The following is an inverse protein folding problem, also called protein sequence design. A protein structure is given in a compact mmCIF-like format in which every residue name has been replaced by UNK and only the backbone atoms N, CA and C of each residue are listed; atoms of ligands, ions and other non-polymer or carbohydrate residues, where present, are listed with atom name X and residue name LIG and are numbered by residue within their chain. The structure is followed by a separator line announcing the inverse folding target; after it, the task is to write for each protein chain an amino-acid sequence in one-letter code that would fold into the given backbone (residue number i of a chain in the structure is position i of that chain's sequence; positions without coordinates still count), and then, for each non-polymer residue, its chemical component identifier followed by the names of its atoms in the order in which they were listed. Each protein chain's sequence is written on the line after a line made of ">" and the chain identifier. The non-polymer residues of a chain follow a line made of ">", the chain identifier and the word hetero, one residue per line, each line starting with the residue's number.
data_IF_095304492378
#
_entry.id   IF_095304492378
#
_cell.length_a   1.000
_cell.length_b   1.000
_cell.length_c   1.000
_cell.angle_alpha   90.00
_cell.angle_beta   90.00
_cell.angle_gamma   90.00
#
_symmetry.space_group_name_H-M   'P 1'
#
loop_
_entity.id
_entity.type
_entity.pdbx_description
1 polymer ?
#
# COMPACT_ATOMS: atom_id res chain seq x y z
N UNK A 1 -10.78 2.38 -23.32
CA UNK A 1 -10.28 3.41 -22.38
C UNK A 1 -10.27 3.08 -21.78
N UNK A 2 -12.12 2.63 -20.61
CA UNK A 2 -11.41 2.07 -19.29
C UNK A 2 -10.24 1.37 -18.38
N UNK A 3 -10.35 0.28 -19.37
CA UNK A 3 -8.95 -0.97 -18.75
C UNK A 3 -8.16 0.19 -19.35
N UNK A 4 -7.78 0.25 -19.98
CA UNK A 4 -5.91 1.72 -20.34
C UNK A 4 -5.70 2.10 -19.34
N UNK A 5 -6.64 3.05 -18.68
CA UNK A 5 -6.28 3.65 -17.37
C UNK A 5 -5.89 3.42 -16.48
N UNK A 6 -6.99 1.94 -16.60
CA UNK A 6 -7.17 1.24 -15.04
C UNK A 6 -5.72 0.28 -15.28
N UNK A 7 -4.72 0.11 -16.21
CA UNK A 7 -3.84 -1.04 -16.43
C UNK A 7 -2.80 -0.27 -16.54
N UNK A 8 -1.98 1.46 -15.94
CA UNK A 8 -0.25 1.56 -16.59
C UNK A 8 0.66 0.01 -16.58
N UNK A 9 1.81 0.85 -17.18
CA UNK A 9 2.64 0.19 -17.01
C UNK A 9 2.45 -1.48 -17.31
N UNK A 10 1.47 -1.89 -17.78
CA UNK A 10 1.41 -3.59 -18.28
C UNK A 10 1.67 -3.48 -20.09
N UNK A 11 2.34 -4.26 -20.32
CA UNK A 11 2.93 -4.97 -21.39
C UNK A 11 1.61 -5.64 -22.61
N UNK A 12 1.93 -6.06 -23.26
CA UNK A 12 1.25 -6.78 -24.31
C UNK A 12 0.59 -7.95 -23.88
N UNK A 13 1.97 -9.14 -22.92
CA UNK A 13 1.67 -10.28 -22.09
C UNK A 13 0.44 -9.84 -20.86
N UNK A 14 0.88 -9.12 -20.32
CA UNK A 14 -0.37 -8.61 -18.93
C UNK A 14 -1.63 -8.11 -19.68
N UNK A 15 -1.93 -7.61 -20.79
CA UNK A 15 -3.27 -7.35 -21.06
C UNK A 15 -3.36 -8.86 -21.69
N UNK A 16 -3.02 -9.20 -22.29
CA UNK A 16 -3.32 -11.11 -22.67
C UNK A 16 -3.83 -11.43 -21.50
N UNK A 17 -3.04 -11.72 -19.97
CA UNK A 17 -3.39 -11.99 -19.11
C UNK A 17 -4.36 -11.95 -18.83
N UNK A 18 -5.02 -11.02 -18.65
CA UNK A 18 -5.66 -9.81 -17.84
C UNK A 18 -7.28 -10.22 -18.70
N UNK A 19 -7.21 -10.52 -20.13
CA UNK A 19 -8.30 -10.99 -20.82
C UNK A 19 -8.30 -12.52 -20.43
N UNK A 20 -7.55 -13.24 -20.33
CA UNK A 20 -7.17 -14.80 -19.69
C UNK A 20 -8.29 -14.78 -18.03
N UNK A 21 -7.22 -14.07 -17.53
CA UNK A 21 -8.16 -14.12 -16.08
C UNK A 21 -9.36 -13.29 -16.01
N UNK A 22 -10.04 -12.65 -16.75
CA UNK A 22 -11.44 -11.85 -16.60
C UNK A 22 -12.18 -13.17 -16.89
N UNK A 23 -11.70 -14.03 -18.21
CA UNK A 23 -12.68 -15.12 -18.79
C UNK A 23 -12.58 -16.11 -18.03
N UNK A 24 -11.73 -16.32 -17.13
CA UNK A 24 -11.71 -17.67 -16.06
C UNK A 24 -12.70 -16.90 -15.05
N UNK A 25 -12.60 -15.77 -14.60
CA UNK A 25 -13.39 -15.02 -14.10
C UNK A 25 -15.29 -15.28 -14.52
N UNK A 26 -15.38 -15.17 -15.55
CA UNK A 26 -16.98 -15.16 -16.14
C UNK A 26 -17.02 -17.24 -16.13
N UNK A 27 -16.46 -17.56 -16.32
CA UNK A 27 -16.25 -18.90 -16.51
C UNK A 27 -16.60 -19.86 -15.29
N UNK A 28 -16.18 -19.35 -14.11
CA UNK A 28 -16.32 -19.40 -12.57
C UNK A 28 -18.15 -19.09 -12.25
N UNK A 29 -18.67 -17.77 -12.47
CA UNK A 29 -19.69 -17.01 -12.35
C UNK A 29 -20.84 -18.05 -13.21
N UNK A 30 -20.08 -18.66 -14.19
CA UNK A 30 -21.37 -19.49 -14.94
C UNK A 30 -21.80 -18.50 -16.33
N UNK A 31 -21.45 -17.72 -16.35
CA UNK A 31 -21.07 -16.11 -17.48
C UNK A 31 -20.92 -16.74 -18.91
N UNK A 32 -22.18 -16.19 -19.75
CA UNK A 32 -21.86 -16.51 -21.09
C UNK A 32 -20.81 -15.58 -21.43
N UNK A 33 -20.67 -14.23 -20.92
CA UNK A 33 -20.14 -13.17 -21.83
C UNK A 33 -19.21 -12.57 -20.46
N UNK A 34 -18.11 -11.78 -21.08
CA UNK A 34 -16.92 -11.19 -20.04
C UNK A 34 -17.64 -10.29 -20.04
N UNK A 35 -17.88 -9.15 -19.04
CA UNK A 35 -18.24 -7.76 -18.70
C UNK A 35 -17.09 -6.73 -17.98
N UNK A 36 -17.59 -5.66 -17.52
CA UNK A 36 -16.46 -5.06 -17.06
C UNK A 36 -16.02 -5.44 -15.63
N UNK A 37 -17.20 -6.24 -15.15
CA UNK A 37 -17.12 -6.70 -13.11
C UNK A 37 -16.05 -7.84 -13.25
N UNK A 38 -15.97 -8.40 -14.04
CA UNK A 38 -15.01 -9.69 -14.32
C UNK A 38 -13.45 -9.29 -14.47
N UNK A 39 -13.08 -8.38 -15.59
CA UNK A 39 -12.10 -7.01 -15.81
C UNK A 39 -11.75 -6.61 -14.85
N UNK A 40 -12.33 -5.95 -13.79
CA UNK A 40 -12.15 -5.11 -12.64
C UNK A 40 -11.34 -6.15 -11.50
N UNK A 41 -12.07 -7.54 -11.57
CA UNK A 41 -11.97 -8.52 -10.66
C UNK A 41 -10.40 -9.27 -11.28
N UNK A 42 -10.42 -9.06 -12.46
CA UNK A 42 -9.11 -9.87 -13.07
C UNK A 42 -7.62 -8.90 -12.86
N UNK A 43 -8.06 -7.38 -13.13
CA UNK A 43 -7.13 -6.25 -12.60
C UNK A 43 -7.11 -6.29 -11.01
N UNK A 44 -7.72 -6.74 -10.03
CA UNK A 44 -7.42 -6.51 -8.77
C UNK A 44 -6.63 -7.72 -8.47
N UNK A 45 -6.56 -9.19 -9.30
CA UNK A 45 -5.64 -9.99 -8.93
C UNK A 45 -4.85 -9.97 -9.65
N UNK A 46 -4.53 -9.57 -10.99
CA UNK A 46 -2.68 -9.52 -11.31
C UNK A 46 -2.06 -8.28 -10.41
N UNK A 47 -2.84 -7.42 -10.05
CA UNK A 47 -1.85 -5.84 -9.06
C UNK A 47 -2.00 -6.15 -7.84
N UNK A 48 -2.65 -6.71 -7.50
CA UNK A 48 -2.48 -7.10 -5.53
C UNK A 48 -2.45 -8.36 -5.07
N UNK A 49 -2.68 -9.41 -6.16
CA UNK A 49 -2.57 -11.22 -6.21
C UNK A 49 -4.34 -11.62 -5.69
N UNK A 50 -3.78 -12.85 -5.53
CA UNK A 50 -5.12 -13.58 -5.53
C UNK A 50 -5.63 -13.31 -3.84
N UNK A 51 -7.21 -13.39 -3.63
CA UNK A 51 -7.76 -13.56 -2.31
C UNK A 51 -7.50 -14.39 -1.84
N UNK A 52 -7.46 -14.34 -0.39
CA UNK A 52 -7.22 -15.53 0.14
C UNK A 52 -8.41 -15.23 1.68
N UNK A 53 -9.40 -15.65 1.19
CA UNK A 53 -10.87 -15.81 1.84
C UNK A 53 -11.02 -16.95 2.14
N UNK A 54 -9.89 -17.82 2.75
CA UNK A 54 -10.35 -19.10 3.21
C UNK A 54 -9.47 -18.76 5.24
N UNK A 55 -8.62 -17.35 4.56
CA UNK A 55 -7.82 -17.19 6.08
C UNK A 55 -8.79 -16.73 7.05
N UNK A 56 -9.06 -16.96 8.35
CA UNK A 56 -9.83 -16.70 9.13
C UNK A 56 -9.14 -15.63 10.12
N UNK A 57 -9.43 -14.15 10.06
CA UNK A 57 -9.05 -13.22 10.53
C UNK A 57 -9.31 -13.24 11.65
N UNK A 58 -9.27 -12.81 13.28
CA UNK A 58 -9.38 -12.57 14.52
C UNK A 58 -10.22 -10.83 14.12
N UNK A 59 -11.07 -10.71 14.97
CA UNK A 59 -11.37 -9.59 14.91
C UNK A 59 -10.29 -8.08 15.15
N UNK A 60 -9.93 -8.89 16.52
CA UNK A 60 -8.42 -7.65 16.53
C UNK A 60 -7.61 -7.59 15.41
N UNK A 61 -7.00 -8.93 14.58
CA UNK A 61 -6.26 -8.73 13.45
C UNK A 61 -7.19 -8.01 12.51
N UNK A 62 -8.36 -8.12 12.28
CA UNK A 62 -9.18 -7.35 11.23
C UNK A 62 -9.17 -5.99 11.89
N UNK A 63 -9.95 -5.39 13.37
CA UNK A 63 -9.34 -4.08 13.39
C UNK A 63 -8.18 -3.72 13.23
N UNK A 64 -7.40 -4.30 13.44
CA UNK A 64 -5.55 -3.49 13.32
C UNK A 64 -5.33 -3.45 11.74
N UNK A 65 -5.45 -4.36 10.49
CA UNK A 65 -5.27 -3.99 9.72
C UNK A 65 -6.32 -2.89 9.13
N UNK A 66 -7.82 -2.98 9.13
CA UNK A 66 -8.48 -1.74 8.97
C UNK A 66 -7.75 -0.19 9.16
N UNK A 67 -7.43 -0.32 10.37
CA UNK A 67 -6.52 0.79 10.71
C UNK A 67 -5.20 1.62 10.33
N UNK A 68 -4.36 0.37 9.39
CA UNK A 68 -3.24 0.46 9.38
C UNK A 68 -3.55 0.59 7.95
N UNK A 69 -4.47 0.15 7.08
CA UNK A 69 -4.89 0.54 5.68
C UNK A 69 -5.12 2.08 5.48
N UNK A 70 -5.83 2.02 6.50
CA UNK A 70 -6.61 3.54 6.61
C UNK A 70 -5.47 4.46 6.74
N UNK A 71 -4.85 4.49 7.75
CA UNK A 71 -3.50 5.32 7.54
C UNK A 71 -2.62 5.37 6.33
N UNK A 72 -2.16 4.26 5.93
CA UNK A 72 -1.96 4.41 4.11
C UNK A 72 -2.76 5.95 3.72
N UNK A 73 -4.00 5.12 3.51
CA UNK A 73 -4.92 5.75 2.35
C UNK A 73 -4.86 7.48 2.63
N UNK A 74 -5.27 7.28 4.30
CA UNK A 74 -5.13 9.31 4.46
C UNK A 74 -4.24 10.06 4.07
N UNK A 75 -3.30 9.30 4.72
CA UNK A 75 -1.94 10.30 4.63
C UNK A 75 -1.73 10.58 3.28
N UNK A 76 -1.49 9.34 2.19
CA UNK A 76 -1.05 9.43 0.68
C UNK A 76 -2.12 10.37 0.27
N UNK A 77 -3.73 10.52 0.80
CA UNK A 77 -4.46 11.28 -0.04
C UNK A 77 -4.42 13.13 0.75
N UNK A 78 -3.52 13.17 1.59
CA UNK A 78 -3.01 14.03 2.42
C UNK A 78 -1.66 15.09 2.24
N UNK A 79 -1.04 14.09 1.45
CA UNK A 79 0.53 14.54 1.23
C UNK A 79 0.70 15.02 -0.43
N UNK A 80 1.41 16.20 -0.55
CA UNK A 80 1.37 17.42 -1.48
C UNK A 80 1.21 16.93 -2.89
N UNK A 81 1.74 15.65 -3.19
CA UNK A 81 2.57 14.91 -4.17
C UNK A 81 2.49 13.76 -4.00
N UNK A 82 0.92 12.67 -4.43
CA UNK A 82 1.26 11.28 -4.39
C UNK A 82 0.13 10.82 -5.63
N UNK A 83 0.59 9.24 -5.98
CA UNK A 83 -0.80 8.38 -6.86
C UNK A 83 -2.10 8.52 -6.02
N UNK A 84 -3.12 8.99 -6.69
CA UNK A 84 -4.46 8.81 -6.36
C UNK A 84 -4.58 7.34 -5.49
N UNK A 85 -5.31 7.55 -4.55
CA UNK A 85 -5.49 6.02 -3.77
C UNK A 85 -6.67 5.58 -4.71
N UNK A 86 -6.84 4.22 -5.23
CA UNK A 86 -7.69 3.69 -5.92
C UNK A 86 -9.00 2.96 -5.54
N UNK A 87 -8.19 1.84 -3.96
CA UNK A 87 -8.99 1.25 -3.40
C UNK A 87 -7.97 0.45 -2.48
N UNK A 88 -8.68 0.19 -1.18
CA UNK A 88 -8.64 -0.16 0.03
C UNK A 88 -9.25 -1.41 0.17
N UNK A 89 -8.40 -2.48 0.80
CA UNK A 89 -9.06 -3.73 1.50
C UNK A 89 -8.14 -4.42 2.49
N UNK A 90 -9.22 -4.97 3.17
CA UNK A 90 -8.59 -5.88 4.21
C UNK A 90 -9.03 -7.21 4.06
N UNK A 91 -9.17 -7.65 3.37
CA UNK A 91 -9.29 -9.14 2.18
C UNK A 91 -8.02 -9.39 1.97
N UNK A 92 -7.42 -10.27 2.58
CA UNK A 92 -5.98 -10.81 2.73
C UNK A 92 -5.33 -11.20 0.96
N UNK A 93 -4.94 -10.80 0.68
CA UNK A 93 -3.90 -10.68 -0.49
C UNK A 93 -2.39 -11.81 -0.57
N UNK A 94 -2.03 -12.48 -1.48
CA UNK A 94 -0.65 -12.91 -1.12
C UNK A 94 -0.53 -13.25 -0.08
N UNK A 95 0.40 -12.41 0.51
CA UNK A 95 1.75 -12.84 1.88
C UNK A 95 1.14 -11.22 2.82
N UNK A 96 0.24 -10.12 2.10
CA UNK A 96 -0.46 -8.99 2.61
C UNK A 96 -1.70 -9.80 3.59
N UNK A 97 -1.73 -8.94 4.65
CA UNK A 97 -3.42 -8.71 5.18
C UNK A 97 -4.03 -8.47 4.55
N UNK A 98 -4.34 -7.07 4.46
CA UNK A 98 -4.46 -6.04 3.78
C UNK A 98 -3.70 -5.46 2.70
N UNK A 99 -4.72 -4.24 1.82
CA UNK A 99 -3.71 -3.64 0.70
C UNK A 99 -4.39 -2.01 0.26
N UNK A 100 -3.69 -1.54 0.38
CA UNK A 100 -3.87 -0.31 0.00
C UNK A 100 -3.34 -0.15 -1.41
N UNK A 101 -4.16 0.48 -2.23
CA UNK A 101 -3.52 1.09 -3.74
C UNK A 101 -3.41 1.62 -4.37
N UNK A 102 -2.48 2.57 -4.86
CA UNK A 102 -2.52 3.71 -5.60
C UNK A 102 -2.28 3.40 -7.06
N UNK A 103 -2.67 3.89 -7.66
CA UNK A 103 -3.02 4.05 -9.22
C UNK A 103 -2.42 5.39 -9.69
N UNK A 104 -1.49 5.51 -10.48
CA UNK A 104 -1.33 6.81 -11.09
C UNK A 104 -1.82 6.94 -12.14
N UNK A 105 -2.27 8.31 -12.14
CA UNK A 105 -3.41 8.71 -13.80
C UNK A 105 -2.68 9.18 -15.44
N UNK A 106 -1.20 9.34 -14.93
CA UNK A 106 -0.63 9.31 -16.12
C UNK A 106 0.86 8.25 -15.98
N UNK A 107 1.52 8.33 -16.95
CA UNK A 107 2.79 7.05 -17.15
C UNK A 107 4.03 8.42 -16.64
N UNK A 108 4.45 8.08 -15.98
CA UNK A 108 5.68 8.88 -15.15
C UNK A 108 7.24 7.97 -15.15
N UNK A 109 7.83 8.89 -16.24
CA UNK A 109 9.17 8.26 -16.87
C UNK A 109 10.20 8.83 -15.59
N UNK A 110 9.86 9.79 -14.41
CA UNK A 110 10.89 10.57 -13.49
C UNK A 110 10.27 10.60 -12.06
N UNK A 111 10.59 10.64 -11.28
CA UNK A 111 9.91 11.14 -10.15
C UNK A 111 10.45 12.16 -9.25
N UNK A 112 9.77 13.37 -8.48
CA UNK A 112 10.29 14.47 -8.00
C UNK A 112 10.91 13.86 -6.65
N UNK A 113 11.80 14.81 -6.02
CA UNK A 113 11.62 14.67 -4.45
C UNK A 113 10.88 15.13 -3.24
N UNK A 114 9.39 15.72 -3.64
CA UNK A 114 8.44 15.83 -3.38
C UNK A 114 7.41 14.87 -3.53
N UNK A 115 7.73 14.06 -4.47
CA UNK A 115 6.88 12.68 -4.48
C UNK A 115 7.80 11.56 -4.07
N UNK A 116 8.88 12.15 -3.77
CA UNK A 116 9.53 10.41 -3.57
C UNK A 116 9.14 10.70 -1.55
N UNK A 117 9.43 11.94 -0.64
CA UNK A 117 9.42 12.22 0.38
C UNK A 117 7.79 11.97 0.74
N UNK A 118 6.88 12.24 -0.28
CA UNK A 118 5.55 11.68 0.19
C UNK A 118 4.90 10.54 -0.18
N UNK A 119 5.73 9.18 -0.97
CA UNK A 119 5.44 8.47 -0.65
C UNK A 119 6.61 7.83 0.40
N UNK A 120 7.17 8.27 1.15
CA UNK A 120 7.69 7.87 2.14
C UNK A 120 7.06 8.02 3.41
N UNK A 121 6.54 9.16 3.28
CA UNK A 121 4.88 9.82 4.09
C UNK A 121 4.48 8.83 4.16
N UNK A 122 3.77 8.12 3.05
CA UNK A 122 2.51 7.23 3.24
C UNK A 122 2.65 5.88 3.85
N UNK A 123 4.32 5.43 3.34
CA UNK A 123 4.24 4.17 3.71
C UNK A 123 4.44 3.96 5.38
N UNK A 124 4.45 5.37 5.73
CA UNK A 124 4.71 5.36 7.72
C UNK A 124 3.68 5.65 8.17
N UNK A 125 2.00 5.81 7.19
CA UNK A 125 0.88 5.83 7.66
C UNK A 125 0.12 4.53 8.36
N UNK A 126 0.47 3.69 8.11
CA UNK A 126 -0.24 2.09 8.80
C UNK A 126 0.52 2.13 10.13
N UNK A 127 1.68 2.22 10.46
CA UNK A 127 2.20 2.41 11.44
C UNK A 127 1.98 3.44 12.71
N UNK A 128 1.86 4.39 11.93
CA UNK A 128 1.29 5.38 12.88
C UNK A 128 0.21 5.09 13.42
N UNK A 129 -0.67 4.84 12.72
CA UNK A 129 -2.40 4.94 12.75
C UNK A 129 -2.12 3.73 13.78
N UNK A 130 -1.45 2.08 13.86
CA UNK A 130 -1.59 1.16 15.14
C UNK A 130 -0.88 2.10 16.36
N UNK A 131 0.01 2.87 15.98
CA UNK A 131 0.69 3.89 17.42
C UNK A 131 -0.30 4.72 17.61
N UNK A 132 -1.16 5.35 16.96
CA UNK A 132 -2.16 6.18 17.07
C UNK A 132 -3.49 5.44 18.26
N UNK A 133 -3.53 4.48 17.84
CA UNK A 133 -5.26 3.58 18.19
C UNK A 133 -4.70 2.65 19.10
N UNK A 134 -3.79 1.71 19.04
CA UNK A 134 -3.84 0.13 20.07
C UNK A 134 -2.24 0.74 20.97
N UNK A 135 -1.50 1.86 21.16
CA UNK A 135 -0.33 2.45 21.67
C UNK A 135 0.78 1.61 21.24
N UNK A 136 2.12 2.46 21.56
CA UNK A 136 3.16 2.02 20.86
C UNK A 136 3.38 0.40 21.57
N UNK A 137 2.97 -0.48 22.43
CA UNK A 137 3.35 -1.15 22.48
C UNK A 137 2.63 -2.69 22.43
N UNK A 138 1.46 -2.48 21.59
CA UNK A 138 1.00 -3.29 21.02
C UNK A 138 1.31 -2.97 19.18
N UNK A 139 1.81 -2.38 18.61
CA UNK A 139 2.54 -2.22 17.34
C UNK A 139 2.86 -3.48 17.18
N UNK A 140 2.67 -4.09 15.60
CA UNK A 140 3.11 -5.47 15.06
C UNK A 140 4.03 -5.35 14.12
N UNK A 141 4.63 -6.32 13.79
CA UNK A 141 5.75 -6.39 12.40
C UNK A 141 5.14 -6.09 11.19
N UNK A 142 3.57 -6.13 11.06
CA UNK A 142 2.57 -5.77 9.81
C UNK A 142 3.43 -4.44 9.15
N UNK A 143 3.76 -3.65 9.76
CA UNK A 143 4.85 -2.90 9.05
C UNK A 143 6.44 -2.93 8.62
N UNK A 144 6.98 -3.56 8.72
CA UNK A 144 8.12 -3.99 8.26
C UNK A 144 8.46 -4.03 6.83
N UNK A 145 7.66 -4.59 5.51
CA UNK A 145 7.88 -3.84 4.54
C UNK A 145 7.91 -2.46 4.26
N UNK A 146 7.17 -1.99 4.86
CA UNK A 146 6.93 -0.31 4.65
C UNK A 146 7.99 0.48 5.18
N UNK A 147 8.50 -0.34 6.40
CA UNK A 147 9.60 0.09 6.92
C UNK A 147 10.96 0.33 6.00
N UNK A 148 11.02 -0.87 5.67
CA UNK A 148 12.04 -1.45 4.45
C UNK A 148 11.97 -0.45 3.29
N UNK A 149 11.09 -0.97 2.53
CA UNK A 149 10.62 0.54 1.24
C UNK A 149 10.95 1.98 1.55
N UNK A 150 10.68 2.42 2.71
CA UNK A 150 10.94 3.61 3.31
C UNK A 150 12.35 3.72 3.08
N UNK A 151 13.01 3.07 4.13
CA UNK A 151 14.64 2.98 3.93
C UNK A 151 15.31 3.31 2.76
N UNK A 152 14.72 2.03 1.70
CA UNK A 152 15.38 1.94 0.81
C UNK A 152 15.26 3.24 0.25
N UNK A 153 13.95 4.17 -0.26
CA UNK A 153 13.55 4.89 -0.76
C UNK A 153 14.75 6.02 -0.43
N UNK A 154 14.90 6.45 1.01
CA UNK A 154 15.21 7.19 1.33
C UNK A 154 17.35 7.14 1.52
N UNK A 155 17.56 5.91 1.15
CA UNK A 155 18.89 5.77 0.60
C UNK A 155 19.38 6.11 -0.61
N UNK A 156 18.26 5.40 -1.43
CA UNK A 156 18.25 5.94 -3.21
C UNK A 156 18.59 7.22 -3.02
N UNK A 157 17.05 7.73 -2.89
CA UNK A 157 17.31 9.73 -3.22
C UNK A 157 18.85 10.25 -2.15
N UNK A 158 19.67 9.37 -1.37
CA UNK A 158 20.43 10.34 -0.54
C UNK A 158 21.96 9.52 -1.47
N UNK A 159 21.81 7.99 -1.97
CA UNK A 159 23.19 8.22 -2.64
C UNK A 159 23.31 7.70 -3.76
N UNK A 160 22.19 7.43 -4.83
CA UNK A 160 21.75 7.06 -6.24
C UNK A 160 21.21 8.43 -6.86
N UNK A 161 20.56 9.22 -6.03
CA UNK A 161 19.75 10.24 -6.97
C UNK A 161 20.19 11.25 -6.68
N UNK A 162 21.12 11.63 -5.55
CA UNK A 162 21.88 13.24 -4.98
C UNK A 162 20.61 14.30 -5.09
N UNK A 163 19.76 13.44 -4.03
CA UNK A 163 18.47 14.28 -3.37
C UNK A 163 18.68 15.34 -1.85
N UNK A 164 19.87 14.73 -1.90
CA UNK A 164 20.53 15.38 -0.68
C UNK A 164 21.28 16.71 -0.67
N UNK A 165 20.56 18.29 -0.22
CA UNK A 165 21.20 18.96 0.37
C UNK A 165 22.53 19.08 1.16
N UNK A 166 23.23 18.64 1.92
CA UNK A 166 23.86 18.38 2.85
C UNK A 166 24.91 17.68 1.34
N UNK A 167 25.10 16.54 0.56
CA UNK A 167 25.90 15.53 0.39
C UNK A 167 26.09 15.79 -1.28
N UNK A 168 24.75 16.96 -1.62
CA UNK A 168 24.80 17.60 -2.85
C UNK A 168 24.53 16.26 -4.06
N UNK A 169 24.59 16.25 -5.56
CA UNK A 169 24.36 15.52 -7.05
C UNK A 169 25.24 14.47 -7.19
N UNK A 170 25.56 14.20 -6.01
CA UNK A 170 26.69 12.98 -6.45
C UNK A 170 26.43 11.68 -6.04
N UNK A 171 26.92 10.45 -6.49
CA UNK A 171 26.60 9.23 -6.57
C UNK A 171 27.64 8.51 -5.34
N UNK A 172 26.49 7.62 -4.27
CA UNK A 172 27.68 7.06 -3.47
C UNK A 172 27.15 5.21 -3.91
N UNK A 173 26.16 4.65 -4.34
CA UNK A 173 25.77 3.89 -4.53
C UNK A 173 27.67 2.55 -5.04
N UNK A 174 27.71 1.95 -4.29
CA UNK A 174 28.60 0.62 -4.56
C UNK A 174 27.73 0.05 -5.79
N UNK A 175 28.81 -0.04 -6.74
CA UNK A 175 28.47 -0.75 -8.26
C UNK A 175 28.52 -2.36 -7.61
N UNK A 176 27.41 -2.54 -7.75
CA UNK A 176 27.13 -3.95 -7.39
C UNK A 176 28.06 -4.71 -8.75
N UNK A 177 29.25 -4.71 -8.29
CA UNK A 177 29.70 -6.02 -9.13
C UNK A 177 29.72 -7.03 -9.74
N UNK A 178 29.80 -7.53 -10.91
CA UNK A 178 28.73 -9.02 -10.72
C UNK A 178 29.82 -10.04 -10.35
N UNK A 179 29.09 -10.53 -9.33
CA UNK A 179 30.26 -11.87 -8.50
C UNK A 179 30.38 -12.40 -9.75
N UNK A 180 31.65 -12.78 -10.11
CA UNK A 180 32.31 -13.42 -10.85
C UNK A 180 32.48 -14.58 -10.04
N UNK A 181 31.77 -15.53 -9.69
CA UNK A 181 32.46 -16.60 -9.48
C UNK A 181 34.27 -16.86 -9.28
N UNK A 182 34.35 -16.60 -7.99
CA UNK A 182 35.67 -17.42 -7.83
C UNK A 182 37.04 -16.36 -7.37
N UNK A 183 36.70 -15.12 -7.03
CA UNK A 183 37.29 -13.78 -6.70
C UNK A 183 36.46 -13.55 -5.57
N UNK A 184 37.33 -13.36 -4.12
CA UNK A 184 36.74 -12.84 -3.17
C UNK A 184 37.56 -11.30 -3.33
N UNK A 185 36.58 -10.61 -3.89
CA UNK A 185 37.16 -8.96 -4.11
C UNK A 185 36.98 -8.32 -3.32
N UNK A 186 38.15 -8.59 -1.94
CA UNK A 186 38.45 -6.98 -0.86
C UNK A 186 37.55 -5.81 -1.04
N UNK A 187 36.38 -5.59 -0.77
CA UNK A 187 35.18 -4.20 -1.42
C UNK A 187 36.24 -2.94 -0.31
N UNK A 188 37.03 -2.68 -1.13
CA UNK A 188 37.38 -1.55 -0.98
C UNK A 188 36.60 -0.39 -0.79
N UNK A 189 36.16 0.11 0.81
CA UNK A 189 34.87 1.13 1.10
C UNK A 189 35.82 2.31 0.19
N UNK A 190 34.30 2.01 -1.03
CA UNK A 190 34.75 3.52 -1.52
C UNK A 190 34.64 4.87 -1.01
N UNK A 191 33.99 5.22 0.11
CA UNK A 191 33.89 6.24 0.60
C UNK A 191 34.54 6.41 2.57
N UNK A 192 34.64 7.46 2.66
CA UNK A 192 35.18 8.07 4.07
C UNK A 192 34.64 7.42 5.41
N UNK A 193 34.93 7.16 6.24
CA UNK A 193 33.83 6.49 7.61
C UNK A 193 33.30 8.34 7.37
N UNK A 194 33.79 9.57 7.59
CA UNK A 194 33.14 10.71 7.80
C UNK A 194 31.50 10.73 6.80
N UNK A 195 31.88 10.54 5.24
CA UNK A 195 30.89 10.53 4.62
C UNK A 195 29.87 9.10 5.06
N UNK A 196 30.31 8.25 5.49
CA UNK A 196 29.19 7.08 5.50
C UNK A 196 27.93 7.33 6.51
N UNK A 197 28.64 8.08 7.46
CA UNK A 197 28.26 8.61 8.93
C UNK A 197 27.32 9.95 8.10
N UNK A 198 27.47 10.60 6.87
CA UNK A 198 27.07 11.98 6.94
C UNK A 198 25.57 11.10 6.12
N UNK A 199 26.23 10.23 5.03
CA UNK A 199 24.97 9.55 4.43
C UNK A 199 23.73 9.01 5.63
N UNK A 200 24.38 8.18 6.47
CA UNK A 200 23.16 7.61 7.67
C UNK A 200 22.70 8.58 8.41
N UNK A 201 23.46 9.74 8.47
CA UNK A 201 22.46 11.20 9.38
C UNK A 201 21.29 11.54 8.26
N UNK A 202 21.61 12.16 7.39
CA UNK A 202 20.82 12.22 5.90
C UNK A 202 19.86 11.31 5.46
N UNK A 203 19.73 9.73 5.77
CA UNK A 203 18.79 8.54 5.77
C UNK A 203 17.77 9.02 6.87
N UNK A 204 18.21 8.92 8.03
CA UNK A 204 17.71 9.14 9.49
C UNK A 204 17.04 10.63 9.19
N UNK A 205 17.48 11.82 8.74
CA UNK A 205 16.58 12.81 8.65
C UNK A 205 15.15 13.00 7.85
N UNK A 206 15.24 11.92 6.69
CA UNK A 206 14.58 12.00 5.32
C UNK A 206 13.60 11.17 6.85
N UNK A 207 13.35 10.07 7.16
CA UNK A 207 13.06 9.09 8.03
C UNK A 207 12.05 10.11 8.76
N UNK A 208 12.77 10.65 9.57
CA UNK A 208 12.34 11.31 10.96
C UNK A 208 11.32 12.41 10.55
N UNK A 209 11.67 12.80 9.56
CA UNK A 209 10.97 14.54 8.74
C UNK A 209 9.58 13.61 8.28
N UNK A 210 9.52 12.63 7.36
CA UNK A 210 8.21 12.09 7.19
C UNK A 210 6.96 11.02 7.86
N UNK A 211 8.61 10.71 9.19
CA UNK A 211 7.08 10.67 9.65
C UNK A 211 6.39 11.18 10.77
N UNK A 212 7.08 12.49 11.07
CA UNK A 212 6.74 13.48 12.06
C UNK A 212 5.32 13.94 10.93
N UNK A 213 5.65 13.63 9.68
CA UNK A 213 4.50 14.89 8.80
C UNK A 213 3.28 13.81 9.14
N UNK A 214 3.36 12.54 8.50
CA UNK A 214 2.40 11.52 8.71
C UNK A 214 1.56 11.29 9.94
N UNK A 215 2.54 11.70 11.25
CA UNK A 215 1.78 11.15 12.45
C UNK A 215 1.12 12.93 12.56
N UNK A 216 1.61 14.30 12.46
CA UNK A 216 0.94 15.42 12.23
C UNK A 216 -0.38 14.95 11.39
N UNK A 217 -0.40 15.01 10.26
CA UNK A 217 -1.27 13.91 9.37
C UNK A 217 -2.87 13.55 9.49
N UNK A 218 -2.34 12.04 10.76
CA UNK A 218 -3.13 11.54 10.82
C UNK A 218 -4.28 11.85 12.42
N UNK A 219 -3.08 12.50 13.42
CA UNK A 219 -3.09 13.02 14.58
C UNK A 219 -4.54 14.44 14.46
N UNK A 220 -4.77 15.01 13.32
CA UNK A 220 -5.38 16.41 12.01
C UNK A 220 -6.84 15.64 11.79
N UNK A 221 -6.70 14.59 11.54
CA UNK A 221 -7.54 13.87 10.75
C UNK A 221 -7.70 12.36 11.45
N UNK A 222 -7.75 12.38 12.98
CA UNK A 222 -8.44 11.05 13.41
C UNK A 222 -9.98 10.63 13.22
N UNK A 223 -10.55 11.63 13.19
CA UNK A 223 -11.91 11.58 12.85
C UNK A 223 -12.10 10.39 11.27
N UNK A 224 -11.25 11.10 10.19
CA UNK A 224 -11.70 10.26 9.43
C UNK A 224 -10.84 8.94 9.19
N UNK A 225 -9.51 8.86 10.33
CA UNK A 225 -9.14 7.19 10.54
C UNK A 225 -10.24 6.61 11.25
N UNK A 226 -11.24 6.98 11.99
CA UNK A 226 -11.97 6.05 12.51
C UNK A 226 -12.68 5.57 11.45
N UNK A 227 -13.46 6.50 10.85
CA UNK A 227 -14.56 6.44 9.54
C UNK A 227 -14.21 5.71 8.67
N UNK A 228 -12.78 5.48 8.19
CA UNK A 228 -12.52 4.63 7.17
C UNK A 228 -11.93 3.08 7.39
N UNK A 229 -11.57 2.99 8.71
CA UNK A 229 -11.49 1.84 9.38
C UNK A 229 -12.91 1.11 10.07
N UNK A 230 -13.74 1.45 10.45
CA UNK A 230 -15.27 1.77 10.45
C UNK A 230 -16.22 0.98 8.86
N UNK A 231 -15.48 1.65 8.05
CA UNK A 231 -15.95 0.89 6.67
C UNK A 231 -14.88 0.10 5.90
N UNK A 232 -14.08 -0.17 6.40
CA UNK A 232 -13.01 -1.18 5.91
C UNK A 232 -13.88 -2.36 6.41
N UNK A 233 -14.11 -2.68 7.73
CA UNK A 233 -14.68 -3.33 8.59
C UNK A 233 -15.45 -3.73 8.36
N UNK A 234 -16.44 -3.11 8.10
CA UNK A 234 -18.26 -3.13 7.24
C UNK A 234 -18.28 -3.52 5.77
N UNK A 235 -17.46 -3.44 5.32
CA UNK A 235 -17.24 -3.58 3.84
C UNK A 235 -16.36 -4.47 3.18
N UNK A 236 -15.21 -4.65 4.01
CA UNK A 236 -13.52 -5.42 3.51
C UNK A 236 -13.04 -4.77 2.29
N UNK A 237 -13.74 -3.73 1.60
CA UNK A 237 -13.01 -3.31 0.22
C UNK A 237 -13.77 -1.88 0.54
N UNK A 238 -13.05 -0.87 0.06
CA UNK A 238 -13.41 0.96 -0.40
C UNK A 238 -12.99 1.21 -1.59
N UNK A 239 -14.08 1.37 -2.27
CA UNK A 239 -13.27 2.29 -3.50
C UNK A 239 -12.98 3.82 -3.71
N UNK A 240 -12.49 4.39 -4.55
CA UNK A 240 -11.77 6.14 -4.38
C UNK A 240 -13.77 6.60 -4.00
N UNK A 241 -14.55 6.62 -4.80
CA UNK A 241 -15.87 6.98 -4.06
C UNK A 241 -16.33 7.20 -2.61
N UNK A 242 -16.25 6.15 -2.41
CA UNK A 242 -15.94 5.79 -0.95
C UNK A 242 -15.21 6.34 0.10
N UNK A 243 -14.12 6.82 -0.47
CA UNK A 243 -12.76 6.98 0.60
C UNK A 243 -13.00 9.08 -0.40
N UNK A 244 -13.49 9.00 -0.57
CA UNK A 244 -14.08 10.61 -1.28
C UNK A 244 -14.78 10.96 -0.42
N UNK A 245 -16.09 10.07 -0.08
CA UNK A 245 -16.96 10.73 1.25
C UNK A 245 -16.75 10.82 2.54
N UNK A 246 -15.08 9.62 2.74
CA UNK A 246 -15.08 10.19 4.27
C UNK A 246 -14.14 10.71 4.14
N UNK A 247 -13.18 11.30 3.07
CA UNK A 247 -12.25 12.25 3.09
C UNK A 247 -13.08 13.59 3.30
N UNK A 248 -14.46 13.56 3.04
CA UNK A 248 -15.32 14.97 3.35
C UNK A 248 -16.01 15.04 4.42
N UNK A 249 -15.66 13.96 5.34
CA UNK A 249 -16.85 13.59 6.61
C UNK A 249 -17.43 12.85 6.61
N UNK A 250 -17.67 12.71 5.66
CA UNK A 250 -19.74 11.91 5.39
C UNK A 250 -19.15 10.61 5.63
N UNK A 251 -20.32 10.09 6.05
CA UNK A 251 -20.44 8.41 6.02
C UNK A 251 -20.50 7.68 4.38
N UNK A 252 -19.52 6.98 4.25
CA UNK A 252 -19.41 6.63 3.16
C UNK A 252 -21.05 5.59 2.47
N UNK A 253 -21.15 5.95 1.08
CA UNK A 253 -22.29 5.18 0.56
C UNK A 253 -22.03 3.66 0.69
N UNK A 254 -22.76 3.13 1.02
CA UNK A 254 -22.19 1.19 0.89
C UNK A 254 -22.31 0.89 -0.86
N UNK A 255 -20.97 -0.11 -1.11
CA UNK A 255 -20.89 -0.40 -2.46
C UNK A 255 -22.09 -0.77 -3.39
N UNK A 256 -22.01 -1.28 -4.59
CA UNK A 256 -23.25 -1.16 -5.44
C UNK A 256 -23.31 -2.15 -5.15
N UNK A 257 -22.65 -3.34 -5.44
CA UNK A 257 -23.61 -4.86 -5.50
C UNK A 257 -23.80 -5.16 -3.74
N UNK A 258 -23.65 -3.88 -2.82
CA UNK A 258 -24.02 -4.25 -1.37
C UNK A 258 -25.46 -4.83 -0.82
N UNK A 259 -25.98 -6.04 -0.47
CA UNK A 259 -27.09 -6.71 -0.03
C UNK A 259 -26.73 -6.36 1.49
N UNK A 260 -27.65 -5.73 2.19
CA UNK A 260 -28.12 -5.61 3.65
C UNK A 260 -27.74 -6.85 4.53
N UNK A 261 -28.77 -7.99 3.39
CA UNK A 261 -28.76 -9.41 3.89
C UNK A 261 -27.67 -9.94 4.23
N UNK A 262 -26.94 -9.81 3.32
CA UNK A 262 -25.41 -10.58 3.85
C UNK A 262 -24.91 -10.08 5.22
N UNK A 263 -25.58 -8.99 5.83
CA UNK A 263 -24.49 -8.68 7.47
C UNK A 263 -24.93 -8.95 8.04
N UNK A 264 -26.65 -9.70 7.79
CA UNK A 264 -27.00 -11.12 9.20
C UNK A 264 -26.49 -12.45 9.21
N UNK A 265 -25.61 -12.72 8.13
CA UNK A 265 -25.54 -14.18 7.74
C UNK A 265 -24.03 -14.58 8.22
N UNK A 266 -23.21 -13.32 8.34
CA UNK A 266 -21.99 -13.82 9.42
C UNK A 266 -21.82 -14.30 10.61
N UNK A 267 -23.26 -13.80 11.22
CA UNK A 267 -23.46 -13.81 12.80
C UNK A 267 -24.07 -15.66 13.28
N UNK A 268 -24.58 -16.17 12.09
CA UNK A 268 -24.98 -17.81 12.72
C UNK A 268 -24.54 -18.57 12.00
N UNK A 269 -23.17 -18.71 11.92
CA UNK A 269 -22.34 -20.24 12.08
C UNK A 269 -21.56 -20.67 13.20
N UNK A 270 -22.87 -21.08 14.06
CA UNK A 270 -22.87 -21.99 14.94
C UNK A 270 -22.57 -22.92 14.79
N UNK A 271 -21.34 -23.53 14.88
CA UNK A 271 -20.54 -24.28 14.82
C UNK A 271 -21.54 -26.05 15.67
N UNK A 272 -22.39 -26.73 15.32
CA UNK A 272 -23.17 -27.80 16.07
C UNK A 272 -21.60 -28.69 16.60
N UNK A 273 -21.32 -29.00 18.02
CA UNK A 273 -20.32 -30.04 18.47
C UNK A 273 -21.39 -31.23 17.79
N UNK A 274 -20.22 -31.97 17.33
CA UNK A 274 -20.90 -33.18 17.20
C UNK A 274 -20.34 -34.14 18.48
N UNK A 275 -21.07 -34.97 18.69
CA UNK A 275 -21.29 -35.93 19.42
C UNK A 275 -21.13 -36.85 19.51
#
# INVERSE_FOLDING_TARGET
>A
NIIARGTPGFSGADLSNLVNEAALFAARANKKLVDMDEFEKAKDKIMMGAERRSLVMSEEEKKLTAYHEAGHAIVGRLVPSHDPVYKVTIIPRGRALGVTMFLPEEDRLSYSKELLESQISSLFGGRIAEELIFNASKVTTGASNDIERATQLARSMVTKWGLSDKLGPLTYSEEDGEVFLGRSVTQHKAISDETAHAIDEEIRNIIDKNYKRSEKILKKNIDKLHLMADALIKYETIDTTQIDDIMKGKVPRPPSDWDDSDGQNLSLIHISEPT
#
